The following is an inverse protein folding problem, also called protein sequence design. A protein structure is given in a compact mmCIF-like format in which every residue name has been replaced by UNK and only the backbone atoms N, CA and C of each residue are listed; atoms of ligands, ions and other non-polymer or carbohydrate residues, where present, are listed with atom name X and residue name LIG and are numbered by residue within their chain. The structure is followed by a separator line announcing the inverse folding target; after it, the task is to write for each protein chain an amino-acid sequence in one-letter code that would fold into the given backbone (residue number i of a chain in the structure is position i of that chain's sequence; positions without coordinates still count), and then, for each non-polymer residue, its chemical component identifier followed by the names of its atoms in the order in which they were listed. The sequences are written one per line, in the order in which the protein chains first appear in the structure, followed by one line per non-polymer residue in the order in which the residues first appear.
data_IF_560295071667
#
_entry.id   IF_560295071667
#
_cell.length_a   1.000
_cell.length_b   1.000
_cell.length_c   1.000
_cell.angle_alpha   90.00
_cell.angle_beta   90.00
_cell.angle_gamma   90.00
#
_symmetry.space_group_name_H-M   'P 1'
#
loop_
_entity.id
_entity.type
_entity.pdbx_description
1 polymer ?
#
# COMPACT_ATOMS: atom_id res chain seq x y z
N UNK A 1 7.50 9.78 1.44
CA UNK A 1 7.70 9.95 2.16
C UNK A 1 9.42 9.68 2.59
N UNK A 2 10.47 8.61 2.37
CA UNK A 2 11.31 8.10 2.58
C UNK A 2 12.06 8.41 1.74
N UNK A 3 11.50 8.64 0.40
CA UNK A 3 12.89 9.43 -0.71
C UNK A 3 12.93 10.72 -0.50
N UNK A 4 11.84 11.63 -0.12
CA UNK A 4 11.84 12.64 0.66
C UNK A 4 13.17 13.18 1.41
N UNK A 5 12.70 12.10 2.46
CA UNK A 5 13.87 12.43 3.75
C UNK A 5 15.27 11.95 3.09
N UNK A 6 15.40 11.05 2.00
CA UNK A 6 16.53 11.10 1.85
C UNK A 6 17.39 12.14 1.06
N UNK A 7 16.59 12.68 0.09
CA UNK A 7 16.90 13.82 -0.77
C UNK A 7 17.10 15.06 0.35
N UNK A 8 16.46 15.30 1.03
CA UNK A 8 16.17 16.22 2.72
C UNK A 8 17.81 16.57 3.45
N UNK A 9 18.74 15.36 2.76
CA UNK A 9 20.10 15.13 2.81
C UNK A 9 21.11 14.97 2.40
N UNK A 10 21.00 14.16 1.36
CA UNK A 10 21.68 14.02 0.02
C UNK A 10 21.74 15.57 -1.53
N UNK A 11 20.37 15.74 -1.16
CA UNK A 11 19.98 16.88 -2.53
C UNK A 11 18.98 17.61 -2.37
N UNK A 12 19.34 18.36 -1.18
CA UNK A 12 17.65 19.37 -0.98
C UNK A 12 16.86 20.21 -2.09
N UNK A 13 18.10 20.77 -2.83
CA UNK A 13 17.21 21.28 -3.95
C UNK A 13 16.23 20.37 -5.09
N UNK A 14 16.81 18.89 -4.92
CA UNK A 14 15.98 18.06 -5.41
C UNK A 14 14.57 17.72 -4.65
N UNK A 15 14.19 18.36 -3.62
CA UNK A 15 12.85 17.90 -2.55
C UNK A 15 12.05 18.96 -3.39
N UNK A 16 10.67 17.74 -3.51
CA UNK A 16 8.89 18.05 -3.82
C UNK A 16 8.99 19.84 -3.42
N UNK A 17 8.01 20.26 -3.92
CA UNK A 17 7.84 21.67 -3.23
C UNK A 17 6.25 20.88 -1.97
N UNK A 18 6.02 20.21 -2.48
CA UNK A 18 4.58 19.41 -1.97
C UNK A 18 4.85 17.96 -2.24
N UNK A 19 3.76 16.98 -1.01
CA UNK A 19 3.92 15.56 -1.36
C UNK A 19 2.47 15.30 -0.54
N UNK A 20 1.70 14.67 -1.28
CA UNK A 20 0.51 14.02 -0.51
C UNK A 20 0.91 12.92 -0.34
N UNK A 21 0.22 12.22 0.38
CA UNK A 21 0.35 10.57 1.09
C UNK A 21 -0.85 9.71 1.42
N UNK A 22 -1.24 9.11 0.17
CA UNK A 22 -2.71 8.70 0.22
C UNK A 22 -3.03 7.40 1.00
N UNK A 23 -3.55 6.67 1.68
CA UNK A 23 -3.48 5.46 2.45
C UNK A 23 -2.21 4.48 2.57
N UNK A 24 -1.38 5.15 2.91
CA UNK A 24 0.32 4.87 3.18
C UNK A 24 0.32 4.21 4.62
N UNK A 25 0.27 2.90 4.99
CA UNK A 25 0.78 2.72 6.45
C UNK A 25 2.14 3.00 6.23
N UNK A 26 2.14 4.12 7.11
CA UNK A 26 3.20 5.08 7.98
C UNK A 26 3.99 4.37 9.32
N UNK A 27 2.62 4.35 10.13
CA UNK A 27 2.95 3.56 11.17
C UNK A 27 1.39 2.59 11.08
N UNK A 28 1.78 1.15 11.05
CA UNK A 28 0.77 0.23 11.14
C UNK A 28 0.33 0.05 12.35
N UNK A 29 0.66 0.75 13.50
CA UNK A 29 0.17 0.28 14.85
C UNK A 29 -0.46 1.31 15.63
N UNK A 30 -0.59 2.64 14.50
CA UNK A 30 -1.51 3.80 15.07
C UNK A 30 -3.03 3.22 15.48
N UNK A 31 -3.38 2.34 13.91
CA UNK A 31 -4.38 1.44 14.61
C UNK A 31 -4.54 0.13 13.48
N UNK A 32 -4.33 -0.77 14.47
CA UNK A 32 -4.20 -1.98 14.11
C UNK A 32 -5.15 -2.78 13.14
N UNK A 33 -5.27 -3.53 11.89
CA UNK A 33 -6.10 -4.19 11.35
C UNK A 33 -5.96 -5.66 11.65
N UNK A 34 -6.92 -6.10 10.84
CA UNK A 34 -6.62 -7.82 10.36
C UNK A 34 -5.72 -8.07 9.65
N UNK A 35 -5.10 -7.23 8.68
CA UNK A 35 -3.60 -7.41 7.49
C UNK A 35 -2.43 -6.91 8.57
N UNK A 36 -2.65 -6.03 8.94
CA UNK A 36 -1.36 -5.64 10.23
C UNK A 36 -1.52 -6.46 11.59
N UNK A 37 -2.11 -7.36 11.86
CA UNK A 37 -1.99 -8.24 12.63
C UNK A 37 -1.40 -9.68 12.15
N UNK A 38 -1.88 -9.86 10.60
CA UNK A 38 -1.82 -11.05 9.88
C UNK A 38 0.03 -10.46 9.79
N UNK A 39 0.42 -10.14 9.22
CA UNK A 39 1.85 -9.13 9.13
C UNK A 39 2.83 -9.73 10.67
N UNK A 40 1.97 -9.53 11.92
CA UNK A 40 2.97 -9.87 12.73
C UNK A 40 3.14 -10.77 12.82
N UNK A 41 2.05 -11.98 12.73
CA UNK A 41 1.75 -13.35 13.14
C UNK A 41 2.58 -14.36 12.10
N UNK A 42 2.58 -13.48 11.09
CA UNK A 42 2.87 -15.11 9.90
C UNK A 42 4.65 -14.69 10.16
N UNK A 43 5.84 -15.37 9.58
CA UNK A 43 6.92 -15.60 9.26
C UNK A 43 6.92 -15.09 7.52
N UNK A 44 8.45 -14.74 7.42
CA UNK A 44 9.07 -14.17 6.19
C UNK A 44 9.44 -15.49 5.40
N UNK A 45 9.32 -16.99 5.99
CA UNK A 45 9.60 -18.11 5.54
C UNK A 45 8.28 -18.65 4.88
N UNK A 46 7.18 -18.74 5.98
CA UNK A 46 5.80 -18.65 5.60
C UNK A 46 5.29 -17.65 4.04
N UNK A 47 5.64 -16.35 4.35
CA UNK A 47 5.16 -15.65 3.21
C UNK A 47 5.87 -16.44 2.12
N UNK A 48 6.82 -16.42 2.26
CA UNK A 48 7.92 -16.49 0.83
C UNK A 48 7.63 -18.15 0.35
N UNK A 49 6.71 -19.28 1.38
CA UNK A 49 6.50 -20.28 0.77
C UNK A 49 5.14 -20.63 -0.07
N UNK A 50 4.31 -19.48 1.00
CA UNK A 50 3.02 -19.55 0.62
C UNK A 50 2.48 -18.60 -0.55
N UNK A 51 2.81 -17.26 -0.58
CA UNK A 51 2.94 -15.62 -1.52
C UNK A 51 3.78 -16.04 -2.67
N UNK A 52 4.78 -16.55 -2.61
CA UNK A 52 6.20 -16.30 -4.17
C UNK A 52 5.67 -17.53 -5.21
N UNK A 53 5.63 -17.23 -6.05
CA UNK A 53 5.70 -17.88 -7.53
C UNK A 53 6.68 -17.59 -8.27
N UNK A 54 6.75 -18.52 -9.30
CA UNK A 54 8.01 -18.36 -9.86
C UNK A 54 6.99 -17.70 -11.37
N UNK A 55 7.41 -16.90 -12.43
CA UNK A 55 6.84 -16.95 -13.32
C UNK A 55 7.13 -17.81 -14.48
N UNK A 56 5.66 -18.30 -15.38
CA UNK A 56 5.96 -19.56 -15.93
C UNK A 56 6.94 -19.54 -17.72
N UNK A 57 6.95 -20.47 -18.16
CA UNK A 57 8.15 -20.09 -19.21
C UNK A 57 7.22 -19.67 -20.57
N UNK A 58 5.69 -19.23 -20.34
CA UNK A 58 4.96 -18.48 -21.12
C UNK A 58 4.80 -16.94 -21.36
N UNK A 59 5.27 -16.58 -20.36
CA UNK A 59 5.52 -15.05 -19.80
C UNK A 59 6.76 -14.45 -20.12
N UNK A 60 7.12 -12.74 -20.25
CA UNK A 60 8.28 -12.44 -20.25
C UNK A 60 8.37 -12.45 -18.11
N UNK A 61 9.69 -12.60 -18.29
CA UNK A 61 10.31 -12.36 -17.14
C UNK A 61 10.14 -14.28 -16.52
N UNK A 62 10.19 -15.06 -17.08
CA UNK A 62 10.42 -16.73 -16.67
C UNK A 62 11.36 -16.94 -15.39
N UNK A 63 10.99 -17.38 -14.80
CA UNK A 63 12.27 -18.03 -13.78
C UNK A 63 11.91 -16.55 -12.26
N UNK A 64 11.32 -15.37 -12.77
CA UNK A 64 11.39 -14.41 -11.97
C UNK A 64 10.54 -14.90 -10.35
N UNK A 65 10.86 -14.10 -9.26
CA UNK A 65 10.31 -14.68 -8.15
C UNK A 65 9.02 -13.68 -7.83
N UNK A 66 7.78 -13.77 -7.84
CA UNK A 66 6.81 -12.69 -8.07
C UNK A 66 5.43 -13.32 -6.95
N UNK A 67 4.99 -11.64 -6.19
CA UNK A 67 3.83 -12.46 -5.64
C UNK A 67 2.63 -11.84 -6.72
N UNK A 68 2.03 -12.95 -7.36
CA UNK A 68 1.11 -12.80 -8.19
C UNK A 68 -0.24 -12.01 -8.18
N UNK A 69 -0.73 -11.28 -9.12
CA UNK A 69 -1.64 -10.75 -9.18
C UNK A 69 -2.87 -10.94 -8.71
N UNK A 70 -3.09 -12.23 -9.25
CA UNK A 70 -4.11 -13.09 -9.01
C UNK A 70 -4.65 -13.31 -7.62
N UNK A 71 -3.12 -13.83 -7.34
CA UNK A 71 -3.08 -14.18 -5.44
C UNK A 71 -3.82 -12.33 -4.58
N UNK A 72 -2.85 -11.94 -5.06
CA UNK A 72 -3.73 -10.15 -4.34
C UNK A 72 -4.67 -9.97 -4.65
N UNK A 73 -5.29 -10.11 -6.01
CA UNK A 73 -7.08 -9.81 -5.92
C UNK A 73 -7.75 -10.86 -4.73
N UNK A 74 -7.75 -12.25 -5.19
CA UNK A 74 -8.07 -13.09 -3.78
C UNK A 74 -7.63 -12.69 -2.62
N UNK A 75 -7.11 -12.06 -1.88
CA UNK A 75 -7.01 -11.65 -0.69
C UNK A 75 -7.46 -10.47 -0.12
N UNK A 76 -7.89 -9.34 -1.56
CA UNK A 76 -8.63 -8.17 -1.12
C UNK A 76 -10.10 -8.65 -1.61
N UNK A 77 -10.39 -9.85 -2.09
CA UNK A 77 -11.70 -9.79 -2.61
C UNK A 77 -12.10 -10.98 -1.40
N UNK A 78 -11.13 -11.84 -0.78
CA UNK A 78 -11.64 -12.57 0.81
C UNK A 78 -11.45 -11.59 1.92
N UNK A 79 -11.62 -10.24 1.72
CA UNK A 79 -11.53 -9.25 3.05
C UNK A 79 -12.95 -9.15 3.36
N UNK A 80 -13.76 -8.59 1.79
CA UNK A 80 -14.80 -7.84 1.82
C UNK A 80 -15.90 -8.89 0.45
N UNK A 81 -15.83 -10.23 0.83
CA UNK A 81 -16.20 -11.10 0.21
C UNK A 81 -17.96 -10.72 0.11
N UNK A 82 -18.89 -10.63 0.93
CA UNK A 82 -20.08 -10.17 0.57
C UNK A 82 -20.15 -8.94 0.06
N UNK A 83 -19.70 -7.67 0.34
CA UNK A 83 -19.79 -6.93 -1.20
C UNK A 83 -19.31 -7.09 -2.13
N UNK A 84 -18.43 -7.97 -2.54
CA UNK A 84 -18.05 -8.00 -3.79
C UNK A 84 -19.19 -9.38 -4.50
N UNK A 85 -19.88 -10.43 -3.74
CA UNK A 85 -20.65 -11.24 -4.13
C UNK A 85 -21.81 -10.31 -4.29
N UNK A 86 -22.55 -9.36 -3.53
CA UNK A 86 -23.49 -8.71 -4.04
C UNK A 86 -23.46 -7.67 -5.08
N UNK A 87 -22.31 -6.88 -5.10
CA UNK A 87 -22.29 -6.73 -6.43
C UNK A 87 -22.02 -7.53 -7.79
N UNK A 88 -21.42 -8.46 -7.62
CA UNK A 88 -21.50 -9.59 -9.01
C UNK A 88 -23.00 -10.13 -8.81
N UNK A 89 -23.97 -10.15 -8.01
CA UNK A 89 -25.29 -10.35 -8.39
C UNK A 89 -26.25 -9.41 -8.64
N UNK A 90 -25.92 -8.20 -8.28
CA UNK A 90 -26.55 -6.99 -8.29
C UNK A 90 -26.38 -6.83 -10.01
N UNK A 91 -25.14 -6.83 -10.38
CA UNK A 91 -25.02 -6.77 -11.86
C UNK A 91 -25.39 -7.83 -13.11
N UNK A 92 -25.95 -9.10 -12.22
CA UNK A 92 -26.51 -10.10 -13.43
C UNK A 92 -28.09 -9.32 -13.25
N UNK A 93 -28.51 -8.77 -12.32
CA UNK A 93 -29.68 -8.21 -12.24
C UNK A 93 -29.81 -6.93 -13.11
N UNK A 94 -28.76 -5.99 -12.66
CA UNK A 94 -28.86 -4.72 -14.04
C UNK A 94 -28.91 -5.25 -15.36
N UNK A 95 -28.30 -6.55 -15.82
CA UNK A 95 -28.20 -6.88 -17.28
C UNK A 95 -29.25 -7.37 -17.49
N UNK A 96 -29.95 -8.39 -16.85
CA UNK A 96 -31.43 -9.14 -17.03
C UNK A 96 -32.55 -7.46 -17.26
N UNK A 97 -32.43 -7.01 -16.72
CA UNK A 97 -33.54 -5.48 -16.81
C UNK A 97 -33.30 -4.64 -17.65
N UNK A 98 -31.95 -4.66 -18.14
CA UNK A 98 -31.28 -3.91 -19.42
C UNK A 98 -31.48 -2.42 -18.24
N UNK A 99 -30.80 -2.35 -17.40
CA UNK A 99 -30.38 -1.19 -16.23
C UNK A 99 -28.85 -0.83 -16.96
N UNK A 100 -28.78 -0.11 -18.09
CA UNK A 100 -27.10 0.32 -18.98
C UNK A 100 -26.30 0.90 -17.98
N UNK A 101 -26.68 1.79 -17.21
CA UNK A 101 -25.76 3.02 -16.43
C UNK A 101 -25.43 1.89 -15.51
N UNK A 102 -26.34 1.43 -14.29
CA UNK A 102 -25.64 0.37 -13.37
C UNK A 102 -24.64 -0.77 -14.12
N UNK A 103 -24.95 -1.24 -14.97
CA UNK A 103 -24.24 -2.32 -15.78
C UNK A 103 -22.74 -1.55 -16.16
N UNK A 104 -22.76 -0.10 -16.53
CA UNK A 104 -21.08 0.60 -17.19
C UNK A 104 -20.65 0.68 -15.63
N UNK A 105 -21.34 1.47 -15.02
CA UNK A 105 -20.80 1.84 -13.27
C UNK A 105 -20.17 0.49 -13.03
N UNK A 106 -20.97 -0.66 -12.86
CA UNK A 106 -20.09 -1.82 -12.47
C UNK A 106 -18.62 -2.07 -13.11
N UNK A 107 -19.24 -2.45 -14.39
CA UNK A 107 -17.78 -2.72 -15.36
C UNK A 107 -16.58 -2.01 -15.35
N UNK A 108 -16.75 -0.51 -15.12
CA UNK A 108 -15.63 0.32 -15.15
C UNK A 108 -14.79 0.69 -13.76
N UNK A 109 -16.01 -0.02 -12.59
CA UNK A 109 -15.12 -0.20 -11.44
C UNK A 109 -14.05 -1.20 -11.27
N UNK A 110 -14.73 -2.48 -11.80
CA UNK A 110 -14.26 -3.97 -12.13
C UNK A 110 -13.09 -4.03 -12.78
N UNK A 111 -13.05 -3.14 -13.67
CA UNK A 111 -11.90 -3.36 -14.96
C UNK A 111 -10.89 -2.69 -14.32
N UNK A 112 -10.96 -1.12 -13.71
CA UNK A 112 -9.60 -1.04 -12.80
C UNK A 112 -9.30 -1.78 -11.33
N UNK A 113 -10.29 -2.57 -10.71
CA UNK A 113 -9.81 -3.36 -9.59
C UNK A 113 -9.13 -4.50 -9.94
N UNK A 114 -9.25 -4.99 -11.47
CA UNK A 114 -9.04 -6.46 -11.80
C UNK A 114 -7.45 -6.14 -12.50
N UNK A 115 -7.35 -4.91 -12.31
CA UNK A 115 -5.91 -4.46 -13.60
C UNK A 115 -4.81 -4.48 -12.49
N UNK A 116 -4.70 -5.64 -11.92
CA UNK A 116 -3.32 -5.97 -10.89
C UNK A 116 -2.69 -6.74 -11.70
N UNK A 117 -1.30 -6.47 -11.46
CA UNK A 117 -0.37 -7.17 -12.11
C UNK A 117 0.80 -7.85 -11.08
N UNK A 118 1.76 -8.48 -11.32
CA UNK A 118 2.62 -8.85 -10.31
C UNK A 118 3.82 -8.36 -9.81
N UNK A 119 3.63 -8.04 -8.73
CA UNK A 119 5.09 -7.72 -7.86
C UNK A 119 6.12 -8.40 -7.59
N UNK A 120 7.33 -7.83 -7.51
CA UNK A 120 8.50 -8.48 -7.50
C UNK A 120 8.71 -9.14 -5.96
N UNK A 121 9.28 -10.39 -5.98
CA UNK A 121 9.02 -10.36 -4.52
C UNK A 121 9.63 -9.79 -3.73
N UNK A 122 10.80 -9.45 -3.69
CA UNK A 122 11.82 -8.54 -3.08
C UNK A 122 11.06 -7.45 -2.92
N UNK A 123 10.54 -6.71 -3.44
CA UNK A 123 9.33 -5.35 -3.31
C UNK A 123 8.72 -6.29 -2.42
N UNK A 124 7.41 -6.97 -2.57
CA UNK A 124 6.46 -7.49 -0.99
C UNK A 124 6.95 -7.99 0.14
N UNK A 125 8.30 -9.11 -0.07
CA UNK A 125 8.57 -9.48 1.29
C UNK A 125 9.69 -8.00 1.95
N UNK A 126 10.19 -7.62 1.54
CA UNK A 126 10.64 -6.09 1.76
C UNK A 126 9.53 -5.02 2.60
N UNK A 127 8.52 -4.82 2.14
CA UNK A 127 7.22 -3.84 2.44
C UNK A 127 6.91 -4.64 3.70
N UNK A 128 6.58 -6.35 4.03
CA UNK A 128 6.11 -6.65 4.67
C UNK A 128 7.16 -6.61 6.03
N UNK A 129 8.27 -7.03 5.85
CA UNK A 129 9.46 -7.43 6.66
C UNK A 129 9.80 -5.65 7.33
N UNK A 130 9.35 -4.67 6.63
CA UNK A 130 10.11 -3.01 6.92
C UNK A 130 8.99 -2.36 7.93
N UNK A 131 7.91 -2.57 6.56
CA UNK A 131 6.92 -1.66 7.17
C UNK A 131 6.01 -2.44 8.59
N UNK A 132 5.76 -3.18 7.91
CA UNK A 132 4.31 -4.14 8.99
C UNK A 132 5.32 -4.69 10.32
N UNK A 133 6.45 -5.54 9.77
CA UNK A 133 7.38 -5.97 11.39
C UNK A 133 7.91 -5.31 12.34
N UNK A 134 8.70 -4.63 11.16
CA UNK A 134 9.85 -3.90 12.16
C UNK A 134 9.18 -2.53 11.89
N UNK A 135 8.36 -2.09 11.27
CA UNK A 135 8.06 -0.38 11.67
C UNK A 135 8.97 0.17 11.20
N UNK A 136 10.09 0.49 10.77
CA UNK A 136 11.62 1.38 10.33
C UNK A 136 10.76 2.81 9.83
N UNK A 137 9.50 2.77 9.03
CA UNK A 137 9.39 3.75 9.32
C UNK A 137 8.81 4.57 10.62
N UNK A 138 7.68 3.89 10.84
CA UNK A 138 7.45 4.45 12.33
C UNK A 138 8.39 5.09 13.13
N UNK A 139 9.16 4.05 13.38
CA UNK A 139 10.55 4.38 14.33
C UNK A 139 11.67 5.32 13.96
N UNK A 140 11.28 5.80 12.95
CA UNK A 140 12.76 6.72 12.24
C UNK A 140 13.91 6.23 12.19
N UNK A 141 13.97 4.66 11.44
CA UNK A 141 14.99 3.82 11.37
C UNK A 141 15.26 3.42 9.93
N UNK A 142 13.95 3.78 9.14
CA UNK A 142 14.31 3.20 7.37
C UNK A 142 15.28 3.73 6.75
N UNK A 143 16.16 2.94 6.51
CA UNK A 143 17.46 3.43 4.85
C UNK A 143 17.07 3.22 3.90
N UNK A 144 17.30 3.91 3.15
CA UNK A 144 17.78 4.52 1.91
C UNK A 144 19.02 4.00 1.38
N UNK A 145 19.22 3.62 0.01
CA UNK A 145 20.75 3.30 -0.13
C UNK A 145 21.62 2.57 0.32
N UNK A 146 21.64 2.03 1.87
CA UNK A 146 22.45 1.99 3.33
C UNK A 146 22.46 2.86 3.88
N UNK A 147 22.08 3.98 3.98
CA UNK A 147 21.72 5.24 4.75
C UNK A 147 20.48 5.24 5.57
N UNK A 148 20.38 4.98 6.74
CA UNK A 148 19.29 5.92 7.47
C UNK A 148 19.04 6.94 7.71
N UNK A 149 17.91 6.97 6.88
CA UNK A 149 17.25 8.55 7.02
C UNK A 149 16.20 9.35 8.23
N UNK A 150 16.56 10.25 8.37
CA UNK A 150 15.90 11.26 9.23
C UNK A 150 14.56 11.90 8.66
N UNK A 151 13.21 11.70 9.37
CA UNK A 151 11.99 12.14 8.71
C UNK A 151 11.67 13.74 9.13
N UNK A 152 12.78 14.15 10.30
CA UNK A 152 13.26 15.26 11.25
C UNK A 152 13.55 16.79 10.16
N UNK A 153 14.57 15.51 9.32
CA UNK A 153 15.02 16.37 7.75
C UNK A 153 14.20 17.22 6.87
N UNK A 154 13.32 17.27 6.85
CA UNK A 154 12.04 16.88 6.17
C UNK A 154 11.65 18.80 6.94
N UNK A 155 11.88 19.98 6.19
CA UNK A 155 12.05 20.97 6.78
C UNK A 155 11.09 22.31 5.96
N UNK A 156 11.22 21.88 4.58
CA UNK A 156 10.75 22.92 3.28
C UNK A 156 9.63 22.16 2.53
N UNK A 157 8.95 20.93 2.69
CA UNK A 157 8.20 20.17 1.51
C UNK A 157 6.42 19.92 2.43
N UNK A 158 6.11 20.77 2.06
CA UNK A 158 4.46 20.77 2.13
C UNK A 158 3.91 19.55 2.07
N UNK A 159 3.20 18.89 3.66
CA UNK A 159 3.01 17.57 3.51
C UNK A 159 0.98 17.54 3.56
N UNK A 160 0.77 16.85 3.08
CA UNK A 160 -0.91 16.36 2.58
C UNK A 160 -1.33 15.36 3.20
N UNK A 161 -1.71 14.25 4.13
CA UNK A 161 -2.12 13.15 4.08
C UNK A 161 -4.02 13.02 4.03
N UNK A 162 -3.99 11.80 3.27
CA UNK A 162 -5.40 11.31 2.59
C UNK A 162 -5.45 9.94 3.65
N UNK A 163 -6.82 9.71 4.06
CA UNK A 163 -7.19 8.29 4.52
C UNK A 163 -8.58 7.73 4.18
N UNK A 164 -8.87 6.82 3.49
CA UNK A 164 -9.81 6.38 3.55
C UNK A 164 -10.61 6.16 5.21
N UNK A 165 -11.46 6.61 5.19
CA UNK A 165 -12.30 6.00 6.46
C UNK A 165 -13.03 4.55 6.70
N UNK A 166 -13.43 3.84 5.67
CA UNK A 166 -13.46 2.66 5.46
C UNK A 166 -12.24 1.57 5.58
N UNK A 167 -10.52 1.94 5.30
CA UNK A 167 -10.06 1.74 4.88
C UNK A 167 -9.30 0.56 5.52
N UNK A 168 -9.42 -0.88 5.29
CA UNK A 168 -9.43 -1.90 6.63
C UNK A 168 -7.84 -2.55 6.03
N UNK A 169 -6.71 -2.29 5.69
CA UNK A 169 -5.52 -2.18 4.94
C UNK A 169 -5.16 -1.00 6.05
N UNK A 170 -5.03 0.34 5.43
CA UNK A 170 -4.34 1.23 6.01
C UNK A 170 -5.37 2.35 6.59
N UNK A 171 -5.80 1.58 8.10
CA UNK A 171 -6.77 2.67 8.77
C UNK A 171 -6.55 4.06 9.12
N UNK A 172 -7.43 4.94 9.55
CA UNK A 172 -7.48 5.80 10.02
C UNK A 172 -6.43 5.99 10.80
N UNK A 173 -4.90 7.15 10.72
CA UNK A 173 -4.17 7.17 11.90
C UNK A 173 -2.99 6.84 11.29
N UNK A 174 -2.87 6.03 10.42
CA UNK A 174 -1.48 5.33 10.15
C UNK A 174 -0.65 5.79 8.69
N UNK A 175 -1.84 6.79 8.02
CA UNK A 175 -0.76 7.58 7.30
C UNK A 175 -0.84 9.23 7.98
N UNK A 176 -1.39 9.15 8.85
CA UNK A 176 -1.52 10.70 9.06
C UNK A 176 0.11 10.71 10.30
N UNK A 177 0.16 10.01 10.63
CA UNK A 177 1.48 9.43 11.17
C UNK A 177 2.70 10.06 10.93
N UNK A 178 2.63 10.21 9.55
CA UNK A 178 3.51 10.69 8.65
C UNK A 178 3.96 12.35 9.25
N UNK A 179 3.08 13.30 9.71
CA UNK A 179 2.91 14.23 9.99
C UNK A 179 3.57 14.56 11.85
N UNK A 180 3.39 13.51 12.05
CA UNK A 180 4.14 13.13 13.73
C UNK A 180 5.71 13.01 13.59
N UNK A 181 6.10 12.72 12.67
CA UNK A 181 7.31 12.19 12.29
C UNK A 181 8.05 13.33 11.51
N UNK A 182 7.39 13.78 11.08
CA UNK A 182 8.04 15.26 10.68
C UNK A 182 8.18 16.68 11.19
N UNK A 183 8.77 16.64 12.24
CA UNK A 183 8.72 17.29 13.21
C UNK A 183 9.53 18.87 12.70
N UNK A 184 10.53 18.89 11.71
CA UNK A 184 11.22 19.73 11.16
C UNK A 184 10.26 20.54 10.39
N UNK A 185 9.29 20.13 10.31
CA UNK A 185 8.53 20.73 9.31
C UNK A 185 7.35 21.88 10.11
N UNK A 186 6.95 23.51 10.01
CA UNK A 186 6.61 23.74 10.74
C UNK A 186 4.67 23.80 10.41
N UNK A 187 3.92 24.29 11.17
CA UNK A 187 2.70 23.61 11.46
C UNK A 187 2.35 24.07 10.12
N UNK A 188 2.62 24.99 9.74
CA UNK A 188 1.51 25.48 8.24
C UNK A 188 1.57 24.49 6.72
N UNK A 189 2.88 23.85 6.91
CA UNK A 189 2.83 22.59 6.17
C UNK A 189 2.56 21.17 6.62
N UNK A 190 1.51 20.81 7.33
CA UNK A 190 1.59 20.09 7.76
C UNK A 190 -0.11 19.86 7.49
#
# INVERSE_FOLDING_TARGET
LTATAYLAEEDPDAQPRSLTLIGGPVDPDATPTDVTDFGRRVTMGQLEETMIQRVGFKFDGVGRKVYPGLLQLSSFISMNAERHHKAFSDQVWAVAKGEASEHDAHNRFYDEYLAVMDMTAEFYLSTVQRIFKNREIARNCFSVAGKVVDFANITNVAIKTVEGGKDDISAPGQCIAALDLCTGLPETMK
#
